data_IF_756396189642
#
_entry.id   IF_756396189642
#
_cell.length_a   1.000
_cell.length_b   1.000
_cell.length_c   1.000
_cell.angle_alpha   90.00
_cell.angle_beta   90.00
_cell.angle_gamma   90.00
#
_symmetry.space_group_name_H-M   'P 1'
#
loop_
_entity.id
_entity.type
_entity.pdbx_description
1 polymer ?
#
# COMPACT_ATOMS: atom_id res chain seq x y z
N UNK A 1 -9.69 67.81 6.95
CA UNK A 1 -9.56 68.74 5.70
C UNK A 1 -9.35 67.76 5.13
N UNK A 2 -10.11 69.17 3.51
CA UNK A 2 -10.86 68.64 2.37
C UNK A 2 -9.83 67.26 1.46
N UNK A 3 -10.82 66.39 0.93
CA UNK A 3 -11.41 66.54 -0.31
C UNK A 3 -12.32 65.36 -0.75
N UNK A 4 -13.49 66.47 -1.64
CA UNK A 4 -14.43 65.87 -2.36
C UNK A 4 -13.85 65.32 -3.74
N UNK A 5 -14.41 64.03 -4.74
CA UNK A 5 -14.27 64.14 -6.02
C UNK A 5 -15.90 63.30 -6.29
N UNK A 6 -16.69 64.30 -6.50
CA UNK A 6 -18.14 63.13 -8.01
C UNK A 6 -17.79 62.90 -9.06
N UNK A 7 -18.16 61.94 -9.26
CA UNK A 7 -19.04 61.81 -10.52
C UNK A 7 -20.06 60.49 -10.84
N UNK A 8 -21.04 59.81 -11.06
CA UNK A 8 -22.09 60.28 -11.42
C UNK A 8 -21.98 59.90 -13.14
N UNK A 9 -22.13 58.73 -13.51
CA UNK A 9 -23.49 58.23 -14.56
C UNK A 9 -23.49 58.39 -15.81
N UNK A 10 -24.49 58.20 -16.65
CA UNK A 10 -25.65 57.20 -16.62
C UNK A 10 -26.00 56.48 -18.31
N UNK A 11 -26.97 55.88 -18.07
CA UNK A 11 -27.91 55.02 -19.37
C UNK A 11 -27.55 55.37 -20.87
N UNK A 12 -28.15 54.38 -21.41
CA UNK A 12 -29.54 53.90 -21.84
C UNK A 12 -29.36 53.15 -23.23
N UNK A 13 -29.99 51.67 -23.73
CA UNK A 13 -31.03 51.42 -23.73
C UNK A 13 -31.13 51.40 -25.45
N UNK A 14 -31.52 49.56 -25.54
CA UNK A 14 -32.69 49.13 -26.88
C UNK A 14 -31.97 49.70 -28.14
N UNK A 15 -32.43 48.20 -28.72
CA UNK A 15 -33.74 47.78 -30.02
C UNK A 15 -33.85 46.65 -29.88
N UNK A 16 -34.75 45.38 -30.42
CA UNK A 16 -34.84 44.19 -30.70
C UNK A 16 -35.04 44.65 -32.27
N UNK A 17 -35.22 43.48 -33.04
CA UNK A 17 -35.86 42.92 -33.98
C UNK A 17 -35.92 41.64 -34.68
N UNK A 18 -36.56 41.14 -35.01
CA UNK A 18 -36.48 39.47 -35.78
C UNK A 18 -36.72 39.88 -37.51
N UNK A 19 -36.16 39.08 -38.43
CA UNK A 19 -36.98 38.23 -38.73
C UNK A 19 -36.21 37.27 -39.57
N UNK A 20 -36.64 36.65 -40.47
CA UNK A 20 -36.02 35.07 -41.40
C UNK A 20 -36.40 35.62 -43.07
N UNK A 21 -35.53 35.20 -43.23
CA UNK A 21 -35.61 34.11 -44.75
C UNK A 21 -35.12 32.80 -44.85
N UNK A 22 -36.31 32.03 -45.66
CA UNK A 22 -36.17 30.26 -45.83
C UNK A 22 -35.24 30.20 -46.63
N UNK A 23 -34.46 29.30 -47.01
CA UNK A 23 -34.02 28.34 -48.58
C UNK A 23 -33.94 26.99 -47.93
N UNK A 24 -35.35 25.79 -48.46
CA UNK A 24 -35.49 24.70 -47.82
C UNK A 24 -34.56 24.52 -49.11
N UNK A 25 -33.38 23.09 -48.58
CA UNK A 25 -33.13 21.96 -49.39
C UNK A 25 -32.40 20.97 -48.22
N UNK A 26 -33.44 20.01 -48.17
CA UNK A 26 -32.98 18.48 -47.63
C UNK A 26 -33.67 17.85 -48.96
N UNK A 27 -33.05 16.13 -48.88
CA UNK A 27 -32.11 15.53 -47.96
C UNK A 27 -31.24 15.11 -48.53
N UNK A 28 -30.08 14.52 -47.33
CA UNK A 28 -29.24 13.46 -47.91
C UNK A 28 -28.78 13.14 -46.36
N UNK A 29 -28.78 12.20 -45.88
CA UNK A 29 -28.54 11.46 -44.20
C UNK A 29 -27.06 11.01 -44.14
N UNK A 30 -25.95 11.42 -43.87
CA UNK A 30 -25.11 10.82 -42.74
C UNK A 30 -25.13 10.96 -41.60
N UNK A 31 -25.42 9.70 -40.50
CA UNK A 31 -25.43 9.71 -39.07
C UNK A 31 -23.76 9.76 -38.97
N UNK A 32 -23.20 10.86 -37.83
CA UNK A 32 -22.24 10.42 -37.47
C UNK A 32 -22.12 11.00 -36.00
N UNK A 33 -23.67 10.58 -35.27
CA UNK A 33 -23.48 10.59 -33.74
C UNK A 33 -23.35 9.61 -32.76
N UNK A 34 -22.69 8.10 -33.48
CA UNK A 34 -23.42 7.01 -32.34
C UNK A 34 -21.66 6.34 -32.32
N UNK A 35 -21.27 6.16 -33.42
CA UNK A 35 -19.79 5.49 -33.47
C UNK A 35 -18.25 5.94 -32.71
N UNK A 36 -18.57 7.51 -32.17
CA UNK A 36 -17.67 8.34 -31.74
C UNK A 36 -17.75 8.04 -30.13
N UNK A 37 -18.96 8.20 -30.07
CA UNK A 37 -19.53 7.97 -28.22
C UNK A 37 -18.85 6.48 -28.07
N UNK A 38 -19.57 5.32 -28.48
CA UNK A 38 -19.21 4.22 -28.22
C UNK A 38 -17.69 3.49 -28.35
N UNK A 39 -16.91 4.26 -29.18
CA UNK A 39 -15.65 4.61 -29.25
C UNK A 39 -15.00 4.83 -27.74
N UNK A 40 -15.43 6.17 -27.14
CA UNK A 40 -14.73 6.50 -26.26
C UNK A 40 -15.24 5.65 -24.90
N UNK A 41 -16.66 5.28 -24.80
CA UNK A 41 -16.74 3.84 -23.94
C UNK A 41 -16.51 2.61 -23.84
N UNK A 42 -15.76 2.25 -25.09
CA UNK A 42 -15.32 1.23 -25.14
C UNK A 42 -13.84 1.38 -24.68
N UNK A 43 -12.99 2.16 -25.30
CA UNK A 43 -11.53 2.68 -25.06
C UNK A 43 -11.57 3.02 -23.02
N UNK A 44 -12.39 3.78 -22.58
CA UNK A 44 -12.98 3.70 -21.14
C UNK A 44 -12.85 2.14 -20.30
N UNK A 45 -13.78 1.41 -21.25
CA UNK A 45 -14.37 -0.04 -20.38
C UNK A 45 -12.91 -1.07 -20.27
N UNK A 46 -11.74 -0.78 -21.43
CA UNK A 46 -11.03 -1.62 -21.66
C UNK A 46 -9.91 -1.01 -20.57
N UNK A 47 -9.69 0.63 -20.96
CA UNK A 47 -8.73 1.22 -20.01
C UNK A 47 -9.14 1.05 -17.83
N UNK A 48 -10.28 0.89 -17.78
CA UNK A 48 -10.57 0.03 -16.67
C UNK A 48 -10.19 -1.07 -16.06
N UNK A 49 -10.66 -1.94 -17.30
CA UNK A 49 -10.25 -3.64 -17.15
C UNK A 49 -9.26 -4.12 -17.55
N UNK A 50 -8.22 -2.79 -17.88
CA UNK A 50 -6.38 -3.08 -18.04
C UNK A 50 -5.95 -2.61 -16.30
N UNK A 51 -6.62 -1.33 -15.97
CA UNK A 51 -5.87 -0.93 -14.22
C UNK A 51 -6.37 -1.70 -13.48
N UNK A 52 -7.84 -2.20 -13.27
CA UNK A 52 -8.16 -3.39 -12.48
C UNK A 52 -7.82 -4.65 -12.41
N UNK A 53 -7.11 -4.99 -13.60
CA UNK A 53 -6.01 -6.32 -13.83
C UNK A 53 -4.68 -5.86 -13.21
N UNK A 54 -4.47 -5.23 -13.64
CA UNK A 54 -3.05 -4.80 -12.80
C UNK A 54 -2.96 -4.59 -11.47
N UNK A 55 -4.26 -3.65 -10.81
CA UNK A 55 -4.20 -3.52 -9.61
C UNK A 55 -4.47 -5.11 -8.64
N UNK A 56 -5.51 -5.83 -9.28
CA UNK A 56 -5.43 -7.67 -8.78
C UNK A 56 -3.50 -8.38 -8.71
N UNK A 57 -2.92 -7.76 -9.32
CA UNK A 57 -1.49 -8.84 -9.82
C UNK A 57 -0.94 -7.54 -8.87
N UNK A 58 -1.21 -6.29 -8.28
CA UNK A 58 0.01 -5.38 -7.31
C UNK A 58 -0.65 -5.97 -6.10
N UNK A 59 -1.66 -6.42 -5.56
CA UNK A 59 -2.04 -7.13 -4.36
C UNK A 59 -1.84 -8.15 -4.05
N UNK A 60 -1.97 -9.51 -5.12
CA UNK A 60 -1.26 -10.29 -5.37
C UNK A 60 0.04 -10.66 -5.22
N UNK A 61 1.29 -9.88 -5.13
CA UNK A 61 2.51 -9.28 -4.75
C UNK A 61 2.88 -9.08 -3.61
N UNK A 62 1.79 -8.74 -2.80
CA UNK A 62 2.12 -8.56 -1.19
C UNK A 62 1.65 -9.32 -0.49
N UNK A 63 0.54 -10.12 -1.03
CA UNK A 63 -0.43 -11.78 -0.45
C UNK A 63 0.69 -12.32 -0.58
N UNK A 64 1.41 -12.72 -1.82
CA UNK A 64 2.43 -13.61 -2.08
C UNK A 64 3.33 -14.00 -1.07
N UNK A 65 3.86 -12.72 -1.26
CA UNK A 65 5.45 -12.41 -0.36
C UNK A 65 4.71 -12.62 1.33
N UNK A 66 3.75 -12.18 1.91
CA UNK A 66 3.04 -12.44 2.96
C UNK A 66 2.50 -13.49 3.83
N UNK A 67 1.87 -14.52 2.52
CA UNK A 67 1.71 -15.84 2.93
C UNK A 67 2.49 -17.11 2.79
N UNK A 68 3.84 -16.58 1.73
CA UNK A 68 4.70 -17.56 1.93
C UNK A 68 5.82 -18.07 3.34
N UNK A 69 6.17 -16.75 3.95
CA UNK A 69 6.89 -16.89 4.86
C UNK A 69 6.16 -17.26 6.67
N UNK A 70 6.07 -18.05 7.27
CA UNK A 70 5.25 -18.21 8.60
C UNK A 70 5.99 -17.12 9.73
N UNK A 71 7.31 -16.93 9.75
CA UNK A 71 7.90 -16.09 10.41
C UNK A 71 7.74 -14.55 10.28
N UNK A 72 7.70 -14.31 8.90
CA UNK A 72 7.85 -13.02 8.59
C UNK A 72 6.07 -12.49 8.71
N UNK A 73 5.25 -13.27 8.54
CA UNK A 73 3.55 -13.01 8.78
C UNK A 73 3.70 -12.58 10.22
N UNK A 74 4.27 -13.62 11.33
CA UNK A 74 4.12 -13.54 13.26
C UNK A 74 5.05 -11.76 13.25
N UNK A 75 5.95 -11.58 12.65
CA UNK A 75 7.15 -10.35 12.31
C UNK A 75 5.88 -9.22 11.87
N UNK A 76 5.40 -9.66 10.87
CA UNK A 76 4.19 -8.26 10.41
C UNK A 76 2.95 -7.83 11.53
N UNK A 77 2.70 -9.16 11.92
CA UNK A 77 1.42 -9.29 12.68
C UNK A 77 1.71 -8.48 14.37
N UNK A 78 2.74 -8.64 14.64
CA UNK A 78 3.54 -7.77 16.16
C UNK A 78 3.82 -6.75 16.00
N UNK A 79 4.47 -6.11 14.79
CA UNK A 79 4.93 -4.64 14.47
C UNK A 79 4.27 -4.06 13.95
N UNK A 80 2.74 -4.49 13.19
CA UNK A 80 2.05 -3.33 12.64
C UNK A 80 0.24 -3.58 13.06
N UNK A 81 0.66 -4.93 13.55
CA UNK A 81 -0.88 -5.04 14.35
C UNK A 81 -2.04 -6.07 13.75
N UNK A 82 -2.83 -7.08 14.67
CA UNK A 82 -3.75 -7.88 14.22
C UNK A 82 -4.52 -7.75 13.10
N UNK A 83 -4.83 -6.49 12.11
CA UNK A 83 -5.68 -5.97 11.33
C UNK A 83 -4.91 -6.35 10.09
N UNK A 84 -3.44 -5.97 10.06
CA UNK A 84 -3.04 -5.58 9.18
C UNK A 84 -3.27 -7.17 7.73
N UNK A 85 -2.96 -8.37 7.88
CA UNK A 85 -3.41 -9.28 6.86
C UNK A 85 -4.64 -8.90 6.46
N UNK A 86 -5.22 -8.71 6.96
CA UNK A 86 -7.27 -8.55 6.91
C UNK A 86 -7.51 -7.33 5.35
N UNK A 87 -6.50 -6.17 6.30
CA UNK A 87 -6.51 -4.88 5.71
C UNK A 87 -4.93 -5.26 4.00
N UNK A 88 -4.56 -5.83 4.17
CA UNK A 88 -3.47 -5.79 3.17
C UNK A 88 -4.73 -6.96 2.10
N UNK A 89 -5.11 -7.59 2.84
CA UNK A 89 -6.13 -8.70 1.96
C UNK A 89 -7.36 -7.81 0.88
N UNK A 90 -8.00 -6.92 1.94
CA UNK A 90 -9.15 -6.29 1.22
C UNK A 90 -8.58 -4.90 0.34
N UNK A 91 -7.00 -4.86 0.60
CA UNK A 91 -6.37 -3.59 -0.44
C UNK A 91 -6.75 -3.83 -2.21
N UNK A 92 -7.46 -2.92 -2.67
CA UNK A 92 -8.07 -2.53 -4.25
C UNK A 92 -6.61 -1.62 -4.93
N UNK A 93 -5.34 -1.49 -4.69
CA UNK A 93 -4.95 -0.57 -5.29
C UNK A 93 -4.54 1.05 -4.65
N UNK A 94 -6.07 1.43 -4.79
CA UNK A 94 -6.38 2.96 -3.96
C UNK A 94 -7.67 3.07 -3.75
N UNK A 95 -7.43 3.14 -2.30
CA UNK A 95 -8.91 3.16 -2.17
C UNK A 95 -9.12 4.29 -0.32
N UNK A 96 -10.26 5.13 0.32
CA UNK A 96 -9.89 5.69 1.37
C UNK A 96 -10.50 4.41 2.40
N UNK A 97 -9.57 5.52 3.33
CA UNK A 97 -9.60 4.47 5.10
C UNK A 97 -11.12 4.12 5.60
N UNK A 98 -11.61 5.26 4.83
CA UNK A 98 -13.13 4.92 5.40
C UNK A 98 -13.90 2.95 4.12
N UNK A 99 -13.76 3.58 3.14
CA UNK A 99 -13.55 2.15 2.12
C UNK A 99 -13.23 0.77 2.44
N UNK A 100 -11.96 1.20 2.79
CA UNK A 100 -10.98 -0.25 3.19
C UNK A 100 -11.90 -0.59 4.96
N UNK A 101 -12.20 0.21 5.38
CA UNK A 101 -12.70 -0.15 7.00
C UNK A 101 -14.59 -0.92 6.63
N UNK A 102 -14.78 -0.12 5.80
CA UNK A 102 -16.72 -0.93 5.01
C UNK A 102 -15.90 -2.55 4.90
N UNK A 103 -15.00 -2.49 3.33
CA UNK A 103 -15.11 -3.67 3.45
C UNK A 103 -14.20 -4.43 4.14
N UNK A 104 -13.14 -4.36 5.29
CA UNK A 104 -13.11 -5.24 6.57
C UNK A 104 -13.76 -5.74 7.36
N UNK A 105 -14.56 -4.21 7.35
CA UNK A 105 -15.41 -4.94 8.37
C UNK A 105 -15.41 -4.15 9.82
N UNK A 106 -14.42 -3.56 9.60
CA UNK A 106 -13.71 -2.77 11.15
C UNK A 106 -13.65 -1.55 11.22
N UNK A 107 -13.22 -0.62 12.46
CA UNK A 107 -13.53 0.86 12.76
C UNK A 107 -12.61 1.32 11.51
N UNK A 108 -13.17 1.73 10.95
CA UNK A 108 -11.85 3.42 10.44
C UNK A 108 -10.71 3.95 11.18
N UNK A 109 -11.11 3.69 12.66
CA UNK A 109 -10.03 4.22 13.54
C UNK A 109 -9.10 3.14 13.43
N UNK A 110 -9.11 2.11 13.20
CA UNK A 110 -8.20 0.78 13.41
C UNK A 110 -7.64 0.70 12.20
N UNK A 111 -8.12 1.15 10.85
CA UNK A 111 -7.60 1.14 9.61
C UNK A 111 -6.61 1.94 9.45
N UNK A 112 -6.79 3.19 10.44
CA UNK A 112 -5.84 4.34 10.65
C UNK A 112 -4.45 4.34 10.87
N UNK A 113 -5.02 3.39 12.30
CA UNK A 113 -3.36 2.87 13.07
C UNK A 113 -2.64 2.01 12.19
N UNK A 114 -3.27 0.62 11.35
CA UNK A 114 -2.55 0.33 10.25
C UNK A 114 -1.78 0.97 9.45
N UNK A 115 -2.44 1.77 8.61
CA UNK A 115 -2.39 2.33 7.18
C UNK A 115 -1.23 3.25 8.31
N UNK A 116 -1.43 3.95 9.35
CA UNK A 116 -0.19 5.00 9.58
C UNK A 116 1.00 4.45 9.81
N UNK A 117 0.74 2.94 10.37
CA UNK A 117 1.94 2.22 10.51
C UNK A 117 2.81 1.73 9.27
N UNK A 118 1.75 0.95 8.21
CA UNK A 118 2.49 1.02 6.78
C UNK A 118 3.08 1.52 6.38
N UNK A 119 2.62 3.22 6.62
CA UNK A 119 3.64 4.37 5.93
C UNK A 119 4.43 4.71 6.75
N UNK A 120 4.69 4.00 8.13
CA UNK A 120 6.26 4.56 8.66
C UNK A 120 6.97 3.97 8.04
N UNK A 121 6.31 1.92 7.92
CA UNK A 121 7.13 0.99 7.23
C UNK A 121 7.43 1.26 5.57
N UNK A 122 6.95 2.55 5.10
CA UNK A 122 7.38 2.51 3.83
C UNK A 122 6.28 1.47 2.81
N UNK A 123 5.93 0.82 3.36
CA UNK A 123 4.77 -0.40 2.82
C UNK A 123 3.70 0.46 1.98
N UNK A 124 3.30 1.43 2.75
CA UNK A 124 2.17 2.57 2.12
C UNK A 124 2.36 3.74 2.09
N UNK A 125 1.61 4.45 1.29
CA UNK A 125 1.81 5.51 0.40
C UNK A 125 0.23 6.25 0.58
N UNK A 126 -0.09 7.73 0.19
CA UNK A 126 -1.22 8.46 0.33
C UNK A 126 -1.29 9.61 -0.21
N UNK A 127 -2.48 9.88 -1.12
CA UNK A 127 -2.33 10.86 -1.75
C UNK A 127 -3.58 11.93 -1.63
N UNK A 128 -3.58 12.74 -1.13
CA UNK A 128 -3.91 14.01 -0.26
C UNK A 128 -4.90 14.39 -1.64
N UNK A 129 -6.48 14.51 -1.76
CA UNK A 129 -7.43 14.86 -3.06
C UNK A 129 -8.54 15.92 -2.08
N UNK A 130 -8.06 16.64 -2.59
CA UNK A 130 -9.33 18.22 -2.16
C UNK A 130 -10.70 18.25 -2.80
N UNK A 131 -11.57 17.70 -2.51
CA UNK A 131 -13.05 17.39 -3.36
C UNK A 131 -12.95 19.51 -3.14
N UNK A 132 -13.91 19.41 -4.64
CA UNK A 132 -13.98 20.81 -4.95
C UNK A 132 -15.54 21.51 -4.42
N UNK A 133 -16.13 20.16 -3.86
CA UNK A 133 -17.78 20.95 -3.98
C UNK A 133 -17.61 21.25 -2.33
N UNK A 134 -16.95 20.22 -1.29
CA UNK A 134 -17.10 20.88 -0.28
C UNK A 134 -15.68 21.34 0.46
N UNK A 135 -14.89 21.34 -0.14
CA UNK A 135 -13.84 21.65 0.71
C UNK A 135 -12.30 20.70 1.32
N UNK A 136 -13.37 19.27 1.73
CA UNK A 136 -12.71 18.63 2.67
C UNK A 136 -11.55 17.72 1.85
N UNK A 137 -11.09 17.04 2.47
CA UNK A 137 -9.56 16.80 2.00
C UNK A 137 -10.08 14.97 2.28
N UNK A 138 -9.75 14.17 1.38
CA UNK A 138 -9.90 13.07 1.41
C UNK A 138 -8.48 12.03 1.27
N UNK A 139 -8.01 10.95 1.65
CA UNK A 139 -6.71 10.18 1.55
C UNK A 139 -6.82 9.07 1.02
N UNK A 140 -6.33 8.97 -0.16
CA UNK A 140 -6.34 7.59 -0.96
C UNK A 140 -5.51 6.85 -0.52
N UNK A 141 -5.34 5.93 -0.10
CA UNK A 141 -3.96 5.25 0.20
C UNK A 141 -3.85 4.35 -1.13
N UNK A 142 -2.50 3.34 -1.31
CA UNK A 142 -1.90 2.82 -1.71
C UNK A 142 -0.99 1.70 -1.60
N UNK A 143 -0.41 0.51 -1.45
CA UNK A 143 0.68 -0.23 -1.36
C UNK A 143 1.64 0.10 -2.40
N UNK A 144 2.64 0.34 -1.93
CA UNK A 144 3.82 -0.19 -2.57
C UNK A 144 4.36 -1.73 -3.01
N UNK A 145 4.63 -2.61 -3.95
CA UNK A 145 4.83 -3.39 -4.44
C UNK A 145 6.13 -3.57 -4.32
N UNK A 146 7.32 -2.51 -4.68
CA UNK A 146 8.74 -2.95 -4.69
C UNK A 146 8.90 -2.84 -3.00
N UNK A 147 8.18 -2.66 -2.54
CA UNK A 147 9.30 -2.25 -1.26
C UNK A 147 8.62 -2.93 -0.57
N UNK A 148 7.37 -4.44 -0.55
CA UNK A 148 7.03 -5.54 -0.51
C UNK A 148 8.21 -6.52 -0.31
N UNK A 149 8.70 -6.39 -2.24
CA UNK A 149 10.17 -7.62 -1.91
C UNK A 149 11.15 -7.27 -2.11
N UNK A 150 11.57 -5.64 -1.66
CA UNK A 150 12.93 -5.42 -0.72
C UNK A 150 12.68 -6.13 0.33
N UNK A 151 11.80 -5.71 0.95
CA UNK A 151 11.29 -6.13 2.77
C UNK A 151 11.34 -7.67 2.41
N UNK A 152 11.09 -8.09 1.87
CA UNK A 152 10.67 -9.62 1.67
C UNK A 152 12.38 -10.14 1.86
N UNK A 153 13.25 -9.65 0.91
CA UNK A 153 14.76 -10.19 0.63
C UNK A 153 15.76 -9.48 2.27
N UNK A 154 15.06 -8.24 2.31
CA UNK A 154 16.07 -7.80 3.60
C UNK A 154 15.77 -8.95 4.97
N UNK A 155 14.12 -9.01 5.02
CA UNK A 155 14.15 -10.11 6.38
C UNK A 155 15.02 -11.33 5.91
N UNK A 156 14.69 -11.73 4.72
CA UNK A 156 15.50 -13.26 4.66
C UNK A 156 16.99 -13.14 4.28
N UNK A 157 17.70 -12.06 4.33
CA UNK A 157 19.09 -11.44 4.93
C UNK A 157 19.26 -12.06 6.32
N UNK A 158 18.08 -11.12 7.07
CA UNK A 158 18.60 -10.91 8.46
C UNK A 158 17.87 -12.30 9.01
N UNK A 159 16.90 -13.01 8.64
CA UNK A 159 16.86 -14.30 8.87
C UNK A 159 18.60 -15.34 8.92
N UNK A 160 18.84 -15.51 7.98
CA UNK A 160 20.31 -15.82 7.45
C UNK A 160 21.52 -15.10 8.38
N UNK A 161 21.34 -14.33 8.80
CA UNK A 161 22.40 -13.51 9.16
C UNK A 161 22.49 -13.66 11.20
N UNK A 162 21.04 -14.04 11.11
CA UNK A 162 20.19 -14.77 12.66
C UNK A 162 20.61 -15.77 13.27
N UNK A 163 20.47 -16.80 12.13
CA UNK A 163 21.13 -18.28 11.61
C UNK A 163 22.40 -18.52 11.76
N UNK A 164 23.20 -17.27 11.44
CA UNK A 164 24.32 -18.07 11.08
C UNK A 164 25.08 -17.81 12.11
N UNK A 165 26.20 -18.63 12.44
CA UNK A 165 27.38 -19.03 13.47
C UNK A 165 27.93 -17.44 14.08
N UNK A 166 27.77 -16.43 14.98
CA UNK A 166 29.11 -15.21 15.32
C UNK A 166 30.04 -15.79 14.81
N UNK A 167 30.54 -14.62 14.42
CA UNK A 167 31.66 -14.67 13.39
C UNK A 167 32.86 -14.35 14.55
N UNK A 168 33.06 -15.33 15.61
CA UNK A 168 34.41 -15.39 16.54
C UNK A 168 35.59 -16.18 16.12
N UNK A 169 36.59 -15.98 16.69
CA UNK A 169 37.52 -17.10 16.73
C UNK A 169 37.42 -18.24 17.78
N UNK A 170 36.74 -18.04 18.95
CA UNK A 170 36.69 -18.82 20.03
C UNK A 170 35.36 -19.93 19.04
N UNK A 171 35.82 -21.05 20.19
CA UNK A 171 34.73 -22.71 20.04
C UNK A 171 33.09 -22.25 20.53
N UNK A 172 32.55 -22.54 19.49
CA UNK A 172 31.21 -22.51 19.75
C UNK A 172 30.10 -23.94 19.65
N UNK A 173 29.09 -23.77 20.59
CA UNK A 173 28.41 -25.01 21.10
C UNK A 173 27.19 -24.54 20.08
N UNK A 174 26.27 -25.60 20.21
CA UNK A 174 24.62 -24.89 19.44
C UNK A 174 23.39 -25.74 19.80
N UNK A 175 22.83 -25.68 20.01
CA UNK A 175 21.68 -26.57 20.06
C UNK A 175 20.35 -25.98 19.08
N UNK A 176 18.99 -26.55 19.11
CA UNK A 176 18.10 -26.56 18.48
C UNK A 176 17.24 -26.00 19.48
N UNK A 177 16.41 -25.18 19.52
CA UNK A 177 15.45 -24.73 20.62
C UNK A 177 13.96 -23.97 19.67
N UNK A 178 13.09 -24.36 19.82
CA UNK A 178 11.68 -24.01 19.03
C UNK A 178 11.80 -23.97 17.59
N UNK A 179 13.23 -24.94 17.06
CA UNK A 179 13.20 -24.66 15.68
C UNK A 179 14.21 -23.77 15.19
N UNK A 180 14.99 -22.88 16.54
CA UNK A 180 15.70 -22.17 15.38
C UNK A 180 16.96 -22.59 15.96
N UNK A 181 18.12 -22.23 15.69
CA UNK A 181 20.04 -22.80 16.18
C UNK A 181 20.33 -21.66 17.07
N UNK A 182 20.21 -21.68 18.28
CA UNK A 182 21.27 -21.09 19.14
C UNK A 182 22.48 -21.60 19.56
N UNK A 183 23.38 -20.63 19.29
CA UNK A 183 24.99 -20.66 19.64
C UNK A 183 25.26 -20.35 21.21
N UNK A 184 26.81 -20.54 21.62
CA UNK A 184 26.61 -20.39 23.22
C UNK A 184 28.64 -20.28 22.67
N UNK A 185 28.95 -19.65 23.28
CA UNK A 185 30.33 -19.69 23.60
C UNK A 185 31.03 -20.47 24.01
N UNK A 186 32.33 -21.13 24.43
CA UNK A 186 32.80 -22.01 25.11
C UNK A 186 32.49 -21.64 26.74
N UNK A 187 32.71 -20.68 27.62
CA UNK A 187 32.33 -20.09 28.76
C UNK A 187 30.79 -20.75 29.00
N UNK A 188 29.84 -20.30 28.19
CA UNK A 188 28.92 -20.18 28.32
C UNK A 188 27.85 -21.70 28.19
N UNK A 189 28.83 -22.26 27.67
CA UNK A 189 28.24 -24.13 27.53
C UNK A 189 29.20 -24.39 28.75
N UNK A 190 30.43 -24.14 29.45
CA UNK A 190 30.85 -24.70 30.34
C UNK A 190 30.29 -24.50 32.03
N UNK A 191 29.97 -23.55 31.87
CA UNK A 191 28.47 -22.90 32.60
C UNK A 191 27.59 -23.65 32.85
N UNK A 192 26.87 -24.11 31.98
CA UNK A 192 26.04 -25.12 32.01
C UNK A 192 26.40 -26.54 31.37
N UNK A 193 27.37 -26.81 31.75
CA UNK A 193 27.83 -28.23 32.09
C UNK A 193 27.23 -28.81 29.85
N UNK A 194 27.67 -28.00 29.39
CA UNK A 194 27.54 -28.68 28.18
C UNK A 194 26.15 -29.00 27.93
N UNK A 195 25.07 -28.24 28.59
CA UNK A 195 23.42 -28.93 28.69
C UNK A 195 22.66 -27.15 28.07
N UNK A 196 21.91 -27.46 26.90
CA UNK A 196 21.09 -25.71 27.09
C UNK A 196 19.95 -26.06 28.14
N UNK A 197 20.05 -24.69 28.14
CA UNK A 197 18.99 -24.55 29.72
C UNK A 197 17.81 -24.30 29.18
N UNK A 198 17.08 -24.20 27.68
CA UNK A 198 16.10 -24.18 27.84
C UNK A 198 15.54 -25.32 27.00
N UNK A 199 15.96 -26.46 26.70
CA UNK A 199 15.83 -27.57 26.07
C UNK A 199 16.25 -28.89 26.88
N UNK A 200 17.04 -28.98 27.80
CA UNK A 200 18.00 -29.62 28.55
C UNK A 200 18.55 -31.29 27.71
N UNK A 201 18.73 -30.66 26.54
CA UNK A 201 19.41 -31.62 25.51
C UNK A 201 21.16 -31.14 25.96
N UNK A 202 21.78 -31.71 25.24
CA UNK A 202 23.45 -32.11 25.37
C UNK A 202 23.62 -30.75 24.60
N UNK A 203 24.64 -30.10 24.07
CA UNK A 203 25.57 -28.74 23.43
C UNK A 203 26.24 -29.34 22.31
N UNK A 204 25.96 -28.95 20.58
CA UNK A 204 26.97 -29.73 20.05
C UNK A 204 28.05 -28.56 19.57
N UNK A 205 29.42 -29.38 19.53
CA UNK A 205 29.94 -28.68 18.99
C UNK A 205 29.92 -28.12 17.87
N UNK A 206 30.34 -26.87 17.05
CA UNK A 206 30.35 -26.01 15.59
C UNK A 206 31.72 -26.48 15.28
N UNK A 207 32.76 -27.49 14.52
CA UNK A 207 33.38 -27.59 14.10
C UNK A 207 33.96 -26.54 12.13
N UNK A 208 34.73 -25.76 12.11
CA UNK A 208 34.69 -24.90 11.35
C UNK A 208 35.82 -25.44 10.61
N UNK A 209 36.51 -26.34 10.30
CA UNK A 209 37.39 -26.99 10.18
C UNK A 209 36.73 -27.71 8.87
N UNK A 210 36.82 -26.78 7.55
CA UNK A 210 36.66 -27.32 6.51
C UNK A 210 37.26 -26.91 5.31
#
# INVERSE_FOLDING_TARGET
MKSKIKNKGSESIVKRSKNKQKAKLKPKTIKKGKVVEVKKAKVKKQIIKKTKKIKEKLNQIWLDVLLKDPELRKWIVQEIGEYVIHVIKNFDGYISDEDLAKKCQIKPSEVRVVLNRLHAKGFAEYIRKKDKKNGWYSYIWYLKPAAAQKFYEGFKKIKQEVSAPPQTEQELYYAEVDGKIKYYTFEQAFENKFICPETGKPLKYLNRNK
#
